data_IF_884373962958
#
_entry.id   IF_884373962958
#
_cell.length_a   1.000
_cell.length_b   1.000
_cell.length_c   1.000
_cell.angle_alpha   90.00
_cell.angle_beta   90.00
_cell.angle_gamma   90.00
#
_symmetry.space_group_name_H-M   'P 1'
#
loop_
_entity.id
_entity.type
_entity.pdbx_description
1 polymer ?
#
# COMPACT_ATOMS: atom_id res chain seq x y z
N UNK A 1 -9.83 5.22 -23.34
CA UNK A 1 -9.47 4.81 -22.24
C UNK A 1 -9.03 6.26 -21.53
N UNK A 2 -10.26 6.50 -19.97
CA UNK A 2 -9.48 8.20 -19.42
C UNK A 2 -8.42 7.67 -18.49
N UNK A 3 -6.94 8.26 -19.38
CA UNK A 3 -6.34 8.15 -17.79
C UNK A 3 -6.47 9.05 -16.98
N UNK A 4 -6.87 7.70 -15.71
CA UNK A 4 -7.27 8.25 -14.11
C UNK A 4 -6.06 8.70 -13.72
N UNK A 5 -5.57 10.02 -14.15
CA UNK A 5 -4.43 10.55 -13.23
C UNK A 5 -4.98 11.94 -12.49
N UNK A 6 -4.75 11.77 -11.11
CA UNK A 6 -4.98 13.35 -10.73
C UNK A 6 -3.55 13.90 -10.28
N UNK A 7 -3.25 15.11 -10.15
CA UNK A 7 -2.66 16.42 -9.73
C UNK A 7 -2.31 16.33 -8.03
N UNK A 8 -1.13 15.73 -7.68
CA UNK A 8 -1.16 15.89 -6.01
C UNK A 8 0.18 16.96 -5.72
N UNK A 9 -0.34 17.67 -4.71
CA UNK A 9 0.99 18.19 -4.20
C UNK A 9 1.45 17.30 -3.29
N UNK A 10 3.13 17.10 -3.07
CA UNK A 10 3.58 15.98 -2.32
C UNK A 10 3.51 16.40 -0.99
N UNK A 11 2.55 16.01 -0.40
CA UNK A 11 2.11 16.35 1.21
C UNK A 11 3.92 15.76 2.19
N UNK A 12 4.11 16.94 2.57
CA UNK A 12 5.32 16.85 3.02
C UNK A 12 5.20 16.50 4.65
N UNK A 13 3.79 16.21 4.86
CA UNK A 13 3.84 15.62 6.60
C UNK A 13 3.47 14.48 6.83
N UNK A 14 4.38 14.03 7.75
CA UNK A 14 4.24 12.47 8.28
C UNK A 14 3.29 12.35 9.04
N UNK A 15 1.73 12.07 8.01
CA UNK A 15 0.70 11.80 8.09
C UNK A 15 0.92 10.13 8.21
N UNK A 16 0.37 9.94 9.44
CA UNK A 16 0.35 8.14 9.80
C UNK A 16 -0.70 7.77 9.32
N UNK A 17 -0.98 7.11 8.20
CA UNK A 17 -1.65 6.33 7.18
C UNK A 17 -2.12 4.96 8.01
N UNK A 18 -3.18 5.64 9.09
CA UNK A 18 -3.91 4.82 9.87
C UNK A 18 -4.58 3.82 9.56
N UNK A 19 -4.87 4.07 8.09
CA UNK A 19 -6.01 2.72 7.60
C UNK A 19 -5.40 1.56 6.83
N UNK A 20 -4.11 2.11 6.37
CA UNK A 20 -3.61 1.29 5.35
C UNK A 20 -2.46 0.72 6.05
N UNK A 21 -2.01 1.18 7.40
CA UNK A 21 -1.22 0.32 8.23
C UNK A 21 -1.92 -0.35 9.13
N UNK A 22 -3.28 -0.13 9.70
CA UNK A 22 -4.13 -1.86 9.97
C UNK A 22 -4.25 -3.05 8.96
N UNK A 23 -4.88 -2.27 7.76
CA UNK A 23 -4.60 -3.05 6.83
C UNK A 23 -3.24 -3.71 6.52
N UNK A 24 -2.30 -3.64 6.37
CA UNK A 24 -1.20 -4.66 6.45
C UNK A 24 -1.03 -5.39 7.61
N UNK A 25 -1.31 -4.91 8.68
CA UNK A 25 -0.98 -5.12 10.25
C UNK A 25 -1.95 -6.46 10.22
N UNK A 26 -3.40 -6.41 9.76
CA UNK A 26 -4.27 -7.06 10.14
C UNK A 26 -3.52 -8.76 9.03
N UNK A 27 -3.73 -8.38 7.47
CA UNK A 27 -3.16 -9.11 6.77
C UNK A 27 -2.08 -10.09 7.06
N UNK A 28 -0.88 -9.31 7.68
CA UNK A 28 0.34 -9.83 8.13
C UNK A 28 -0.02 -11.06 9.35
N UNK A 29 -0.86 -10.40 9.99
CA UNK A 29 -1.40 -11.32 11.60
C UNK A 29 -2.02 -12.28 11.02
N UNK A 30 -2.50 -12.26 10.14
CA UNK A 30 -3.52 -13.49 9.18
C UNK A 30 -2.66 -14.70 8.88
N UNK A 31 -1.46 -14.05 7.90
CA UNK A 31 -0.48 -15.02 7.38
C UNK A 31 0.49 -15.41 8.31
N UNK A 32 0.95 -15.01 9.29
CA UNK A 32 1.51 -15.52 10.12
C UNK A 32 0.57 -16.33 11.01
N UNK A 33 -0.17 -16.25 11.80
CA UNK A 33 -1.32 -17.14 12.66
C UNK A 33 -1.22 -18.05 11.61
N UNK A 34 -1.56 -18.52 10.24
CA UNK A 34 -1.64 -19.62 9.22
C UNK A 34 -0.52 -20.07 8.69
N UNK A 35 0.59 -20.09 9.18
CA UNK A 35 1.80 -20.15 8.33
C UNK A 35 3.01 -20.76 8.92
N UNK A 36 3.42 -19.53 10.03
CA UNK A 36 4.30 -19.63 11.07
C UNK A 36 3.99 -19.73 12.68
N UNK A 37 2.67 -20.38 12.96
CA UNK A 37 2.75 -21.09 14.07
C UNK A 37 2.91 -19.73 15.21
N UNK A 38 3.18 -19.00 15.06
CA UNK A 38 3.57 -17.59 16.15
C UNK A 38 3.07 -17.08 16.67
N UNK A 39 2.50 -17.13 17.69
CA UNK A 39 1.35 -15.87 18.53
C UNK A 39 2.74 -15.34 19.43
N UNK A 40 2.57 -13.56 19.47
CA UNK A 40 1.75 -13.03 19.00
C UNK A 40 1.99 -12.78 17.27
N UNK A 41 3.22 -12.75 17.08
CA UNK A 41 4.10 -12.89 15.40
C UNK A 41 5.14 -13.16 15.26
N UNK A 42 6.07 -13.57 14.51
CA UNK A 42 6.89 -14.58 14.70
C UNK A 42 8.29 -12.69 14.04
N UNK A 43 9.62 -13.28 13.90
CA UNK A 43 10.65 -12.29 14.17
C UNK A 43 10.25 -11.88 12.37
N UNK A 44 10.06 -12.41 11.46
CA UNK A 44 10.28 -12.69 9.82
C UNK A 44 8.70 -11.54 9.62
N UNK A 45 7.82 -12.07 10.03
CA UNK A 45 6.67 -11.19 9.91
C UNK A 45 6.71 -9.81 10.46
N UNK A 46 7.33 -9.45 11.62
CA UNK A 46 7.29 -7.96 12.43
C UNK A 46 8.36 -7.68 11.79
N UNK A 47 9.41 -7.89 11.32
CA UNK A 47 10.72 -7.28 10.09
C UNK A 47 10.05 -6.34 9.19
N UNK A 48 8.76 -7.96 8.42
CA UNK A 48 7.82 -6.89 7.58
C UNK A 48 6.89 -5.68 7.48
N UNK A 49 6.38 -5.88 8.46
CA UNK A 49 5.59 -5.27 9.24
C UNK A 49 6.20 -3.69 9.93
N UNK A 50 7.72 -3.86 10.23
CA UNK A 50 8.33 -2.49 10.94
C UNK A 50 8.58 -2.03 9.19
N UNK A 51 9.22 -2.98 8.14
CA UNK A 51 9.42 -2.39 7.18
C UNK A 51 8.14 -1.63 6.30
N UNK A 52 6.96 -1.97 5.78
CA UNK A 52 5.63 -1.46 5.90
C UNK A 52 5.28 -0.08 6.15
N UNK A 53 5.56 0.27 7.67
CA UNK A 53 4.85 1.46 8.45
C UNK A 53 6.11 2.59 8.12
N UNK A 54 7.34 2.50 8.19
CA UNK A 54 8.46 2.94 8.09
C UNK A 54 8.10 3.46 6.82
N UNK A 55 7.79 2.35 5.49
CA UNK A 55 7.82 3.36 4.04
C UNK A 55 5.80 4.17 3.89
N UNK A 56 5.01 3.60 4.99
CA UNK A 56 3.98 4.61 5.01
C UNK A 56 4.20 5.83 5.18
N UNK A 57 5.05 5.60 6.54
CA UNK A 57 5.30 6.96 7.11
C UNK A 57 6.10 8.08 6.39
N UNK A 58 6.36 7.76 5.24
CA UNK A 58 7.94 8.11 4.65
C UNK A 58 6.86 8.58 3.06
N UNK A 59 5.49 7.93 2.68
CA UNK A 59 4.72 8.32 1.62
C UNK A 59 4.70 9.37 1.09
N UNK A 60 4.96 9.49 -0.46
CA UNK A 60 5.01 10.79 -1.21
C UNK A 60 4.12 11.14 -1.60
N UNK A 61 2.89 9.96 -1.79
CA UNK A 61 1.30 10.28 -2.29
C UNK A 61 0.48 10.95 -1.44
N UNK A 62 1.10 11.49 0.21
CA UNK A 62 -0.11 11.58 1.03
C UNK A 62 -1.34 10.88 1.13
N UNK A 63 -2.08 11.77 1.22
CA UNK A 63 -3.53 11.36 1.25
C UNK A 63 -4.17 10.65 -0.38
N UNK A 64 -3.57 11.26 -1.26
CA UNK A 64 -3.60 11.01 -2.87
C UNK A 64 -3.27 9.47 -3.34
N UNK A 65 -2.56 8.73 -2.03
CA UNK A 65 -2.12 7.22 -2.47
C UNK A 65 -3.00 6.35 -2.73
N UNK A 66 -2.46 5.76 -3.97
CA UNK A 66 -3.22 4.68 -4.56
C UNK A 66 -3.43 3.76 -3.50
N UNK A 67 -3.58 2.67 -4.20
CA UNK A 67 -3.56 0.59 -3.54
C UNK A 67 -2.36 0.28 -4.11
N UNK A 68 -1.26 -0.25 -2.65
CA UNK A 68 0.23 -0.61 -3.29
C UNK A 68 0.41 -0.96 -4.50
N UNK A 69 -0.98 -2.05 -4.96
CA UNK A 69 -0.33 -2.92 -5.92
C UNK A 69 0.04 -1.51 -6.86
N UNK A 70 -1.21 -1.00 -6.97
CA UNK A 70 -1.35 0.36 -8.64
C UNK A 70 -0.22 1.43 -8.09
N UNK A 71 0.45 1.44 -7.01
CA UNK A 71 1.42 2.49 -6.81
C UNK A 71 2.36 2.82 -7.55
N UNK A 72 2.96 3.71 -8.45
CA UNK A 72 4.05 3.86 -9.52
C UNK A 72 5.32 4.27 -9.22
N UNK A 73 5.27 4.11 -7.99
CA UNK A 73 6.60 4.47 -6.80
C UNK A 73 7.13 3.52 -6.42
N UNK A 74 8.91 3.12 -6.80
CA UNK A 74 9.14 2.13 -6.33
C UNK A 74 9.77 1.77 -4.62
N UNK A 75 8.38 1.90 -3.68
CA UNK A 75 9.00 2.40 -2.45
C UNK A 75 9.64 0.80 -1.72
N UNK A 76 9.33 -0.47 -1.87
CA UNK A 76 9.77 -1.58 -1.30
C UNK A 76 10.84 -2.13 -1.96
N UNK A 77 11.70 -2.45 -1.49
CA UNK A 77 12.93 -3.42 -1.69
C UNK A 77 12.30 -4.53 -2.56
N UNK A 78 13.41 -5.19 -3.05
CA UNK A 78 12.70 -6.57 -3.95
C UNK A 78 12.19 -7.69 -3.13
N UNK A 79 12.92 -7.88 -2.55
CA UNK A 79 12.78 -9.20 -1.50
C UNK A 79 11.67 -9.14 -0.43
N UNK A 80 11.54 -7.35 -0.02
CA UNK A 80 10.31 -6.92 1.01
C UNK A 80 9.36 -6.76 0.08
N UNK A 81 8.67 -6.55 -1.34
CA UNK A 81 7.93 -6.46 -2.13
C UNK A 81 6.93 -7.75 -2.58
N UNK A 82 8.18 -8.52 -2.99
CA UNK A 82 7.96 -10.28 -2.96
C UNK A 82 7.08 -10.22 -1.56
N UNK A 83 7.85 -10.38 0.16
CA UNK A 83 7.21 -10.94 0.86
C UNK A 83 5.68 -10.30 0.96
N UNK A 84 5.58 -9.36 1.09
CA UNK A 84 4.38 -8.58 1.28
C UNK A 84 3.00 -8.79 -0.09
N UNK A 85 4.00 -9.23 -1.33
CA UNK A 85 3.11 -9.71 -2.24
C UNK A 85 2.35 -11.22 -2.30
N UNK A 86 3.10 -12.06 -1.30
CA UNK A 86 2.24 -13.48 -0.93
C UNK A 86 1.35 -12.87 0.17
N UNK A 87 1.78 -12.18 1.21
CA UNK A 87 0.59 -11.64 2.27
C UNK A 87 -0.11 -11.65 1.72
N UNK A 88 -0.32 -10.24 1.04
CA UNK A 88 -1.77 -10.00 0.42
C UNK A 88 -2.05 -10.97 -0.58
N UNK A 89 -1.51 -11.65 -1.53
CA UNK A 89 -2.38 -12.80 -2.24
C UNK A 89 -3.03 -13.52 -1.44
N UNK A 90 -2.42 -14.02 -0.24
CA UNK A 90 -3.28 -14.85 0.41
C UNK A 90 -3.99 -14.49 1.30
N UNK A 91 -3.76 -12.99 2.40
CA UNK A 91 -4.76 -12.54 3.32
C UNK A 91 -5.77 -11.75 2.72
N UNK A 92 -5.51 -10.92 1.83
CA UNK A 92 -6.73 -10.10 0.67
C UNK A 92 -8.20 -10.33 0.77
N UNK A 93 -8.60 -11.60 -0.07
CA UNK A 93 -9.58 -12.31 0.00
C UNK A 93 -10.32 -12.76 1.51
N UNK A 94 -9.27 -12.97 2.56
CA UNK A 94 -9.62 -14.05 3.23
C UNK A 94 -10.02 -12.62 4.61
N UNK A 95 -9.67 -11.65 4.54
CA UNK A 95 -9.45 -10.48 4.72
C UNK A 95 -11.53 -9.85 5.09
N UNK A 96 -12.20 -10.06 4.05
CA UNK A 96 -13.62 -10.41 4.14
C UNK A 96 -14.09 -10.95 4.72
N UNK A 97 -13.98 -11.93 5.44
CA UNK A 97 -14.61 -13.03 5.73
C UNK A 97 -14.17 -12.68 7.44
N UNK A 98 -13.09 -12.23 7.95
CA UNK A 98 -12.81 -11.90 9.32
C UNK A 98 -13.10 -10.71 9.84
N UNK A 99 -12.70 -10.19 9.00
CA UNK A 99 -13.08 -8.60 8.87
C UNK A 99 -13.70 -7.46 8.08
N UNK A 100 -14.79 -7.72 7.82
CA UNK A 100 -15.61 -7.16 6.47
C UNK A 100 -15.45 -5.92 5.69
N UNK A 101 -15.46 -4.95 7.25
CA UNK A 101 -15.75 -3.42 6.85
C UNK A 101 -14.16 -3.25 6.58
N UNK A 102 -13.38 -3.53 6.79
CA UNK A 102 -11.70 -3.66 7.03
C UNK A 102 -11.59 -4.25 5.10
N UNK A 103 -11.94 -5.05 4.96
CA UNK A 103 -12.32 -5.71 3.69
C UNK A 103 -12.30 -4.91 2.83
N UNK A 104 -13.94 -4.83 2.34
CA UNK A 104 -15.03 -3.61 1.40
C UNK A 104 -14.25 -2.81 1.15
N UNK A 105 -13.60 -1.92 2.51
CA UNK A 105 -12.57 -0.41 2.66
C UNK A 105 -11.68 -0.46 1.65
N UNK A 106 -10.46 -1.78 2.13
CA UNK A 106 -9.55 -2.39 0.98
C UNK A 106 -9.57 -2.32 -0.32
N UNK A 107 -10.89 -3.13 -0.50
CA UNK A 107 -11.23 -3.28 -2.30
C UNK A 107 -11.88 -2.24 -2.52
N UNK A 108 -12.59 -1.24 -2.09
CA UNK A 108 -12.78 0.16 -2.52
C UNK A 108 -11.52 0.90 -2.74
N UNK A 109 -10.56 1.03 -1.97
CA UNK A 109 -9.44 1.80 -1.79
C UNK A 109 -8.70 1.54 -3.18
N UNK A 110 -9.02 0.04 -4.20
CA UNK A 110 -8.14 -0.68 -5.20
C UNK A 110 -9.09 0.27 -6.14
N UNK A 111 -9.89 1.16 -5.96
CA UNK A 111 -10.26 1.85 -6.86
C UNK A 111 -10.36 3.10 -7.18
N UNK A 112 -9.35 4.15 -5.96
CA UNK A 112 -9.12 4.93 -6.29
C UNK A 112 -7.98 5.33 -7.40
N UNK A 113 -8.07 6.43 -8.12
CA UNK A 113 -7.41 6.89 -9.51
C UNK A 113 -5.98 7.38 -9.02
N UNK A 114 -5.05 6.43 -9.34
CA UNK A 114 -3.55 6.56 -9.62
C UNK A 114 -2.81 7.80 -9.82
N UNK A 115 -2.44 8.88 -9.06
CA UNK A 115 -1.87 10.21 -9.35
C UNK A 115 -0.45 10.42 -10.11
N UNK A 116 -0.34 11.20 -10.83
CA UNK A 116 0.96 11.54 -11.66
C UNK A 116 1.81 12.27 -10.70
N UNK A 117 2.94 11.47 -11.07
CA UNK A 117 4.38 12.13 -10.63
C UNK A 117 4.74 13.71 -11.14
N UNK A 118 5.03 14.40 -10.58
CA UNK A 118 5.20 16.41 -11.35
C UNK A 118 6.05 15.68 -12.19
N UNK A 119 7.69 14.93 -12.15
CA UNK A 119 8.14 14.95 -13.06
C UNK A 119 7.72 13.86 -14.24
N UNK A 120 6.95 13.31 -14.49
CA UNK A 120 6.41 12.93 -15.51
C UNK A 120 5.26 13.67 -16.23
N UNK A 121 5.30 14.79 -15.68
CA UNK A 121 4.23 15.86 -16.18
C UNK A 121 4.96 16.19 -17.48
N UNK A 122 6.33 16.50 -17.41
CA UNK A 122 7.30 17.37 -18.30
C UNK A 122 7.50 16.46 -19.52
N UNK A 123 7.46 14.91 -19.67
CA UNK A 123 7.15 13.94 -20.68
C UNK A 123 6.29 14.29 -21.46
N UNK A 124 4.88 14.63 -20.85
CA UNK A 124 4.39 14.30 -22.06
C UNK A 124 3.02 15.54 -21.94
N UNK A 125 3.78 16.84 -21.62
CA UNK A 125 3.38 18.02 -22.41
C UNK A 125 3.61 18.33 -23.24
N UNK A 126 2.86 18.65 -24.74
CA UNK A 126 3.56 19.30 -25.47
C UNK A 126 4.40 20.10 -25.36
N UNK A 127 5.18 20.61 -25.59
CA UNK A 127 6.17 22.07 -25.62
C UNK A 127 4.74 23.10 -26.25
N UNK A 128 4.42 23.87 -25.13
CA UNK A 128 3.80 25.14 -25.59
C UNK A 128 4.42 25.88 -26.31
N UNK A 129 4.26 26.48 -27.44
CA UNK A 129 4.56 27.02 -28.40
C UNK A 129 4.99 28.61 -28.05
#
# INVERSE_FOLDING_TARGET
MTDQFIDFTTDKQFVRRVRELKTIEVMINMYCASHHAGAPRCTDCSELFDYAQRRLQRCVFGDAKPNCAKCVVHCYTRDMREKIRIVMRWAGPRMLLRHPVLGIRHLLADRKPIPLLPNKRADKLPAED
#
